data_IF_370711342692
#
_entry.id   IF_370711342692
#
_cell.length_a   1.000
_cell.length_b   1.000
_cell.length_c   1.000
_cell.angle_alpha   90.00
_cell.angle_beta   90.00
_cell.angle_gamma   90.00
#
_symmetry.space_group_name_H-M   'P 1'
#
loop_
_entity.id
_entity.type
_entity.pdbx_description
1 polymer ?
#
# COMPACT_ATOMS: atom_id res chain seq x y z
N UNK A 1 5.48 -0.23 -19.83
CA UNK A 1 5.45 1.12 -20.64
C UNK A 1 6.70 2.12 -19.85
N UNK A 2 6.46 2.56 -18.38
CA UNK A 2 6.86 3.35 -17.69
C UNK A 2 8.51 2.79 -17.71
N UNK A 3 8.96 1.78 -17.71
CA UNK A 3 10.65 1.01 -17.96
C UNK A 3 10.95 1.49 -19.57
N UNK A 4 10.65 1.42 -20.19
CA UNK A 4 10.63 1.83 -22.05
C UNK A 4 10.95 3.14 -21.76
N UNK A 5 9.83 3.87 -20.87
CA UNK A 5 10.20 5.71 -20.91
C UNK A 5 11.36 6.01 -20.08
N UNK A 6 12.05 4.91 -19.50
CA UNK A 6 12.90 5.53 -19.17
C UNK A 6 12.58 5.54 -17.71
N UNK A 7 11.61 5.02 -16.85
CA UNK A 7 11.15 5.33 -15.47
C UNK A 7 12.53 4.51 -14.49
N UNK A 8 12.89 4.57 -13.45
CA UNK A 8 13.47 4.05 -12.08
C UNK A 8 13.05 3.16 -11.48
N UNK A 9 12.20 3.34 -11.05
CA UNK A 9 10.91 2.82 -10.48
C UNK A 9 9.33 2.87 -10.59
N UNK A 10 8.65 2.00 -10.39
CA UNK A 10 7.30 2.12 -10.34
C UNK A 10 6.33 2.33 -9.27
N UNK A 11 5.20 2.51 -9.46
CA UNK A 11 3.96 2.64 -7.94
C UNK A 11 3.23 2.53 -8.11
N UNK A 12 2.71 1.26 -7.15
CA UNK A 12 1.59 1.20 -6.91
C UNK A 12 0.61 1.86 -5.96
N UNK A 13 -0.87 2.68 -6.50
CA UNK A 13 -1.33 3.50 -5.95
C UNK A 13 -2.48 2.55 -5.07
N UNK A 14 -3.10 3.01 -4.08
CA UNK A 14 -4.08 2.35 -3.23
C UNK A 14 -5.15 2.44 -3.68
N UNK A 15 -5.64 3.73 -4.50
CA UNK A 15 -6.87 4.40 -5.07
C UNK A 15 -6.79 3.96 -6.51
N UNK A 16 -5.54 3.68 -6.85
CA UNK A 16 -5.40 2.64 -7.89
C UNK A 16 -5.81 1.59 -8.31
N UNK A 17 -5.47 0.94 -7.16
CA UNK A 17 -6.14 -0.22 -7.16
C UNK A 17 -7.35 -0.82 -6.87
N UNK A 18 -8.17 0.25 -5.69
CA UNK A 18 -9.59 0.34 -5.58
C UNK A 18 -10.22 0.86 -6.79
N UNK A 19 -9.78 1.50 -7.67
CA UNK A 19 -10.74 2.47 -8.92
C UNK A 19 -10.72 1.64 -9.84
N UNK A 20 -9.64 1.23 -10.59
CA UNK A 20 -9.18 0.59 -11.84
C UNK A 20 -9.16 -1.00 -11.61
N UNK A 21 -8.83 -1.63 -10.75
CA UNK A 21 -9.16 -3.15 -10.15
C UNK A 21 -10.06 -3.89 -9.74
N UNK A 22 -10.57 -3.03 -8.82
CA UNK A 22 -12.02 -2.93 -8.12
C UNK A 22 -13.13 -2.42 -8.76
N UNK A 23 -12.95 -1.39 -9.40
CA UNK A 23 -14.11 -0.52 -9.68
C UNK A 23 -14.97 0.21 -8.26
N UNK A 24 -13.91 0.05 -7.40
CA UNK A 24 -14.57 1.17 -6.22
C UNK A 24 -13.72 2.29 -5.71
N UNK A 25 -14.40 3.32 -4.69
CA UNK A 25 -13.54 4.47 -4.48
C UNK A 25 -12.75 3.90 -3.28
N UNK A 26 -11.81 5.08 -3.06
CA UNK A 26 -10.59 4.48 -2.19
C UNK A 26 -11.18 5.07 -1.32
N UNK A 27 -12.10 4.61 -0.05
CA UNK A 27 -12.09 4.51 1.21
C UNK A 27 -11.96 3.40 2.23
N UNK A 28 -10.79 2.82 1.92
CA UNK A 28 -10.62 1.89 2.49
C UNK A 28 -10.95 0.16 2.82
N UNK A 29 -11.42 0.17 1.56
CA UNK A 29 -12.67 -0.99 0.74
C UNK A 29 -11.28 -2.07 0.31
N UNK A 30 -10.11 -1.96 -0.45
CA UNK A 30 -9.20 -2.65 -0.77
C UNK A 30 -8.51 -3.11 0.22
N UNK A 31 -8.35 -5.01 0.16
CA UNK A 31 -7.58 -5.73 0.79
C UNK A 31 -6.26 -5.70 1.13
N UNK A 32 -5.44 -6.24 1.30
CA UNK A 32 -3.72 -6.76 1.25
C UNK A 32 -3.97 -7.57 0.16
N UNK A 33 -5.13 -8.74 0.01
CA UNK A 33 -4.80 -9.72 -1.15
C UNK A 33 -4.65 -8.75 -2.66
N UNK A 34 -5.71 -7.98 -2.50
CA UNK A 34 -6.09 -7.61 -3.85
C UNK A 34 -5.14 -6.33 -4.23
N UNK A 35 -3.78 -6.01 -3.19
CA UNK A 35 -3.32 -4.76 -3.41
C UNK A 35 -1.92 -5.94 -4.14
N UNK A 36 -1.56 -6.82 -3.34
CA UNK A 36 -0.71 -7.96 -3.50
C UNK A 36 -0.38 -9.04 -4.49
N UNK A 37 -1.62 -9.15 -5.24
CA UNK A 37 -2.04 -9.86 -6.89
C UNK A 37 -1.61 -8.57 -7.96
N UNK A 38 -1.76 -7.56 -7.69
CA UNK A 38 -1.52 -6.49 -8.59
C UNK A 38 -0.08 -6.33 -8.51
N UNK A 39 0.97 -5.82 -7.23
CA UNK A 39 2.06 -6.22 -6.90
C UNK A 39 2.86 -7.36 -7.86
N UNK A 40 2.34 -8.49 -7.87
CA UNK A 40 2.85 -9.81 -8.41
C UNK A 40 2.78 -10.03 -9.87
N UNK A 41 1.62 -9.35 -9.85
CA UNK A 41 1.34 -9.01 -11.63
C UNK A 41 2.47 -8.36 -12.33
N UNK A 42 2.78 -7.36 -11.75
CA UNK A 42 3.70 -6.42 -12.32
C UNK A 42 4.95 -7.03 -11.80
N UNK A 43 5.76 -6.99 -10.60
CA UNK A 43 6.63 -7.44 -10.74
C UNK A 43 7.30 -8.46 -11.46
N UNK A 44 6.37 -9.25 -11.84
CA UNK A 44 6.49 -10.56 -12.75
C UNK A 44 6.66 -10.16 -14.52
N UNK A 45 6.79 -9.08 -14.72
CA UNK A 45 7.15 -8.21 -15.87
C UNK A 45 8.20 -7.44 -15.90
N UNK A 46 8.84 -7.00 -15.44
CA UNK A 46 9.71 -6.02 -14.78
C UNK A 46 10.80 -5.80 -13.21
N UNK A 47 11.83 -5.72 -13.46
CA UNK A 47 13.34 -5.53 -12.93
C UNK A 47 12.90 -4.77 -11.76
N UNK A 48 12.37 -3.35 -12.37
CA UNK A 48 12.06 -2.17 -11.41
C UNK A 48 11.57 -1.77 -10.15
N UNK A 49 12.37 -1.20 -9.52
CA UNK A 49 11.71 -1.59 -7.57
C UNK A 49 10.05 -1.15 -8.14
N UNK A 50 9.42 -1.19 -6.86
CA UNK A 50 7.74 -1.15 -6.98
C UNK A 50 8.29 -0.45 -5.55
N UNK A 51 7.25 1.20 -5.67
CA UNK A 51 6.70 1.02 -4.01
C UNK A 51 5.23 1.04 -3.95
N UNK A 52 4.94 0.23 -2.93
CA UNK A 52 3.81 0.27 -2.57
C UNK A 52 3.03 0.79 -1.51
N UNK A 53 1.85 1.50 -1.92
CA UNK A 53 0.65 1.88 -0.93
C UNK A 53 0.38 1.17 0.17
N UNK A 54 0.17 0.87 1.10
CA UNK A 54 -0.02 -0.02 1.84
C UNK A 54 -1.10 0.39 3.04
N UNK A 55 -1.76 1.48 3.09
CA UNK A 55 -2.91 2.24 3.23
C UNK A 55 -2.15 2.54 5.02
N UNK A 56 -3.38 1.92 5.92
CA UNK A 56 -2.71 1.97 7.38
C UNK A 56 -2.37 0.50 7.37
N UNK A 57 -2.02 -0.47 6.77
CA UNK A 57 -1.68 -1.93 7.22
C UNK A 57 -2.73 -2.67 7.44
N UNK A 58 -3.39 -2.85 6.96
CA UNK A 58 -5.03 -3.59 7.21
C UNK A 58 -5.08 -4.38 8.38
N UNK A 59 -4.67 -4.08 9.98
CA UNK A 59 -5.22 -4.24 11.15
C UNK A 59 -4.38 -3.26 12.07
N UNK A 60 -3.83 -4.68 12.60
CA UNK A 60 -3.07 -4.08 14.06
C UNK A 60 -1.84 -4.43 13.67
N UNK A 61 -0.30 -4.49 14.68
CA UNK A 61 1.03 -4.99 14.44
C UNK A 61 1.04 -6.28 13.91
N UNK A 62 -0.07 -7.36 13.98
CA UNK A 62 0.15 -8.45 13.53
C UNK A 62 -0.25 -8.68 12.23
N UNK A 63 -1.46 -7.92 11.68
CA UNK A 63 -1.92 -7.60 10.13
C UNK A 63 -0.23 -6.68 9.24
N UNK A 64 0.02 -5.84 10.31
CA UNK A 64 1.42 -4.97 9.51
C UNK A 64 2.21 -6.09 9.32
N UNK A 65 3.06 -6.63 10.14
CA UNK A 65 3.85 -7.59 9.67
C UNK A 65 3.40 -8.43 8.69
N UNK A 66 2.08 -9.06 8.85
CA UNK A 66 1.91 -9.77 7.82
C UNK A 66 1.79 -9.24 6.38
N UNK A 67 1.28 -7.93 6.23
CA UNK A 67 1.39 -7.03 4.87
C UNK A 67 2.85 -6.47 4.60
N UNK A 68 3.79 -6.58 4.83
CA UNK A 68 5.20 -6.42 4.58
C UNK A 68 5.62 -7.72 4.33
N UNK A 69 5.36 -9.18 4.76
CA UNK A 69 5.93 -10.36 4.25
C UNK A 69 5.49 -10.59 2.97
N UNK A 70 3.93 -10.37 3.04
CA UNK A 70 3.25 -10.68 1.95
C UNK A 70 3.43 -9.95 0.73
N UNK A 71 3.90 -8.70 1.03
CA UNK A 71 4.01 -7.31 0.04
C UNK A 71 5.66 -7.60 -1.18
N UNK A 72 6.71 -7.80 0.75
CA UNK A 72 8.13 -8.64 -0.16
C UNK A 72 8.16 -9.60 -0.71
N UNK A 73 7.21 -10.47 -0.18
CA UNK A 73 7.37 -11.55 -1.49
C UNK A 73 6.68 -11.93 -2.84
N UNK A 74 5.61 -10.96 -2.57
CA UNK A 74 5.07 -10.61 -4.31
C UNK A 74 6.07 -9.58 -4.61
N UNK A 75 7.03 -9.31 -4.62
CA UNK A 75 8.39 -8.35 -5.22
C UNK A 75 7.92 -6.93 -5.17
N UNK A 76 7.62 -6.24 -4.24
CA UNK A 76 8.09 -5.19 -3.55
C UNK A 76 9.32 -4.32 -3.61
N UNK A 77 9.75 -3.10 -3.87
CA UNK A 77 11.04 -2.65 -3.58
C UNK A 77 10.59 -1.81 -2.19
N UNK A 78 9.32 -1.45 -1.78
CA UNK A 78 9.25 -0.75 -0.58
C UNK A 78 7.71 -0.45 -0.67
N UNK A 79 7.45 0.07 0.48
CA UNK A 79 6.26 0.29 1.21
C UNK A 79 6.07 1.49 1.57
N UNK A 80 4.94 2.06 1.95
CA UNK A 80 4.48 3.29 2.82
C UNK A 80 2.81 3.12 3.55
N UNK A 81 3.36 3.38 4.78
CA UNK A 81 1.92 2.97 5.53
C UNK A 81 1.88 4.79 6.38
N UNK A 82 0.42 5.01 6.30
CA UNK A 82 0.43 6.18 7.26
C UNK A 82 -0.44 6.14 8.65
N UNK A 83 -0.70 7.03 9.04
CA UNK A 83 -0.90 7.41 10.55
C UNK A 83 -2.60 8.30 10.56
N UNK A 84 -3.16 7.82 9.31
CA UNK A 84 -4.62 7.75 9.29
C UNK A 84 -5.55 6.50 10.49
N UNK A 85 -6.84 6.71 10.96
CA UNK A 85 -7.11 5.75 11.03
C UNK A 85 -8.11 4.54 10.76
N UNK A 86 -8.21 3.48 11.10
CA UNK A 86 -8.01 2.20 10.28
C UNK A 86 -9.55 2.88 8.94
N UNK A 87 -10.72 3.60 9.18
CA UNK A 87 -11.55 3.54 8.41
C UNK A 87 -11.01 4.95 7.66
N UNK A 88 -9.83 5.14 6.96
CA UNK A 88 -9.17 6.20 6.47
C UNK A 88 -9.79 6.67 5.06
N UNK A 89 -9.25 7.68 4.58
CA UNK A 89 -9.84 8.27 3.40
C UNK A 89 -9.13 8.62 2.56
N UNK A 90 -9.21 8.82 0.93
CA UNK A 90 -8.29 9.05 -0.23
C UNK A 90 -7.48 10.88 0.85
N UNK A 91 -6.02 10.92 0.31
CA UNK A 91 -5.27 11.40 0.73
C UNK A 91 -5.81 12.87 0.60
N UNK A 92 -6.65 12.86 -0.47
CA UNK A 92 -6.83 14.40 -1.52
C UNK A 92 -8.04 14.81 -0.87
N UNK A 93 -8.93 14.29 0.47
CA UNK A 93 -10.39 14.05 0.19
C UNK A 93 -10.43 15.30 1.76
N UNK A 94 -11.13 16.07 2.19
CA UNK A 94 -11.49 16.69 3.46
C UNK A 94 -11.79 15.84 4.65
N UNK A 95 -11.87 15.94 6.11
CA UNK A 95 -11.87 15.05 7.44
C UNK A 95 -11.07 13.83 7.25
N UNK A 96 -9.98 13.79 6.77
CA UNK A 96 -9.14 12.86 8.05
C UNK A 96 -8.72 12.72 8.94
N UNK A 97 -8.80 12.06 9.78
CA UNK A 97 -8.58 11.51 10.92
C UNK A 97 -7.23 10.85 11.21
N UNK A 98 -6.63 11.19 11.96
CA UNK A 98 -5.48 10.62 11.83
C UNK A 98 -5.22 9.99 13.71
N UNK A 99 -4.14 9.11 13.93
CA UNK A 99 -3.89 8.69 15.10
C UNK A 99 -3.19 9.46 16.00
N UNK A 100 -3.07 8.66 17.49
CA UNK A 100 -1.73 9.22 17.91
C UNK A 100 -0.46 9.25 16.85
N UNK A 101 0.72 10.20 17.54
CA UNK A 101 2.24 9.65 17.37
C UNK A 101 2.57 8.89 17.88
N UNK A 102 2.27 8.26 19.19
CA UNK A 102 2.61 7.00 19.57
C UNK A 102 2.28 5.63 18.89
N UNK A 103 0.67 5.87 18.20
CA UNK A 103 0.25 4.45 17.59
C UNK A 103 1.16 4.38 16.36
N UNK A 104 1.77 5.44 15.45
CA UNK A 104 2.03 5.62 14.19
C UNK A 104 3.40 4.79 14.56
N UNK A 105 3.91 5.20 15.37
CA UNK A 105 5.34 4.91 15.35
C UNK A 105 5.32 3.47 16.09
N UNK A 106 4.35 2.72 16.82
CA UNK A 106 3.96 1.75 17.44
C UNK A 106 3.86 1.05 15.47
N UNK A 107 2.80 1.20 14.66
CA UNK A 107 2.68 0.65 13.33
C UNK A 107 4.15 0.81 12.42
N UNK A 108 5.10 1.55 12.94
CA UNK A 108 6.30 1.58 12.22
C UNK A 108 7.00 0.56 12.53
N UNK A 109 7.35 0.47 14.08
CA UNK A 109 7.68 -0.77 14.66
C UNK A 109 7.53 -1.87 14.56
N UNK A 110 6.09 -2.46 13.66
CA UNK A 110 5.41 -3.37 13.50
C UNK A 110 5.67 -3.76 12.23
N UNK A 111 6.15 -2.80 11.24
CA UNK A 111 6.78 -3.03 10.14
C UNK A 111 8.38 -3.31 9.31
N UNK A 112 9.13 -3.36 10.70
CA UNK A 112 10.45 -3.46 10.81
C UNK A 112 11.17 -4.11 11.48
#
# INVERSE_FOLDING_TARGET
>A
MAEKSGAQSLYVSGGGVAAGSLGVPDLGISTLNDVAIDVERISARTELPILVDIDTGWGGSFNISRAIYTLEKAGAGAVHIEDQVQQKRCGHRPNKELVSKSEMVDRIKSAV
#
